data_IF_917606716961
#
_entry.id   IF_917606716961
#
_cell.length_a   1.000
_cell.length_b   1.000
_cell.length_c   1.000
_cell.angle_alpha   90.00
_cell.angle_beta   90.00
_cell.angle_gamma   90.00
#
_symmetry.space_group_name_H-M   'P 1'
#
loop_
_entity.id
_entity.type
_entity.pdbx_description
1 polymer ?
#
# COMPACT_ATOMS: atom_id res chain seq x y z
N UNK A 1 14.55 -67.39 10.42
CA UNK A 1 15.21 -66.54 9.94
C UNK A 1 14.27 -65.39 10.28
N UNK A 2 14.17 -64.67 11.68
CA UNK A 2 13.18 -64.03 12.27
C UNK A 2 13.83 -62.40 11.73
N UNK A 3 13.03 -61.57 10.74
CA UNK A 3 13.25 -60.71 10.53
C UNK A 3 12.39 -59.53 11.05
N UNK A 4 13.16 -59.26 12.18
CA UNK A 4 13.66 -57.93 12.99
C UNK A 4 12.95 -56.59 12.52
N UNK A 5 11.70 -56.71 11.86
CA UNK A 5 11.11 -55.30 11.21
C UNK A 5 10.93 -53.86 12.75
N UNK A 6 12.15 -53.17 11.94
CA UNK A 6 11.99 -51.98 12.93
C UNK A 6 10.87 -51.09 13.08
N UNK A 7 9.93 -51.37 13.55
CA UNK A 7 8.62 -50.23 13.91
C UNK A 7 9.20 -48.72 13.58
N UNK A 8 8.60 -48.36 12.43
CA UNK A 8 9.31 -47.22 12.24
C UNK A 8 8.45 -46.41 13.65
N UNK A 9 9.05 -46.22 14.39
CA UNK A 9 8.85 -45.16 15.62
C UNK A 9 8.51 -43.31 15.57
N UNK A 10 8.74 -43.13 14.54
CA UNK A 10 8.88 -41.87 14.05
C UNK A 10 7.12 -41.69 13.27
N UNK A 11 6.81 -42.70 12.39
CA UNK A 11 5.37 -42.61 11.98
C UNK A 11 4.44 -42.57 13.19
N UNK A 12 4.74 -43.49 13.48
CA UNK A 12 3.67 -43.97 14.89
C UNK A 12 3.33 -42.73 15.74
N UNK A 13 4.70 -42.29 16.48
CA UNK A 13 4.57 -40.55 16.71
C UNK A 13 4.25 -39.92 15.85
N UNK A 14 3.93 -39.30 15.21
CA UNK A 14 3.31 -38.77 13.72
C UNK A 14 1.94 -38.75 13.91
N UNK A 15 1.56 -40.04 14.10
CA UNK A 15 0.15 -40.21 13.81
C UNK A 15 -0.49 -39.78 14.93
N UNK A 16 0.43 -40.06 16.45
CA UNK A 16 -0.27 -39.39 17.31
C UNK A 16 -0.51 -38.53 17.73
N UNK A 17 0.35 -37.47 17.45
CA UNK A 17 0.47 -36.19 17.14
C UNK A 17 -0.42 -35.63 16.04
N UNK A 18 -0.82 -36.02 15.01
CA UNK A 18 -1.85 -35.83 14.31
C UNK A 18 -2.92 -35.94 14.57
N UNK A 19 -3.63 -37.30 15.32
CA UNK A 19 -5.05 -37.33 16.53
C UNK A 19 -4.82 -36.57 16.97
N UNK A 20 -4.30 -36.44 18.01
CA UNK A 20 -4.03 -34.93 19.32
C UNK A 20 -4.44 -34.08 18.58
N UNK A 21 -4.09 -33.42 17.59
CA UNK A 21 -4.24 -32.06 16.87
C UNK A 21 -5.95 -31.64 16.46
N UNK A 22 -6.25 -33.18 15.69
CA UNK A 22 -7.70 -33.43 15.52
C UNK A 22 -8.64 -33.39 16.32
N UNK A 23 -8.00 -34.26 17.66
CA UNK A 23 -8.98 -34.63 19.00
C UNK A 23 -8.85 -32.56 19.28
N UNK A 24 -8.14 -32.04 19.82
CA UNK A 24 -7.91 -31.02 20.36
C UNK A 24 -8.80 -29.55 19.37
N UNK A 25 -8.68 -29.97 18.14
CA UNK A 25 -9.84 -29.47 16.98
C UNK A 25 -11.14 -29.57 17.01
N UNK A 26 -11.60 -30.67 17.06
CA UNK A 26 -13.09 -31.15 17.19
C UNK A 26 -13.93 -31.48 18.57
N UNK A 27 -12.67 -31.90 19.62
CA UNK A 27 -13.98 -32.39 20.49
C UNK A 27 -13.47 -31.41 21.92
N UNK A 28 -12.21 -30.95 22.27
CA UNK A 28 -12.23 -30.35 23.11
C UNK A 28 -12.22 -28.66 23.59
N UNK A 29 -12.70 -28.16 22.33
CA UNK A 29 -12.68 -26.61 22.35
C UNK A 29 -11.19 -26.01 22.71
N UNK A 30 -9.98 -26.51 22.46
CA UNK A 30 -8.80 -26.53 23.21
C UNK A 30 -8.15 -25.02 22.45
N UNK A 31 -6.45 -24.72 23.24
CA UNK A 31 -5.80 -23.94 22.80
C UNK A 31 -5.42 -23.55 21.29
N UNK A 32 -5.60 -24.78 20.63
CA UNK A 32 -5.30 -24.07 18.99
C UNK A 32 -6.75 -23.61 18.42
N UNK A 33 -8.09 -23.86 19.05
CA UNK A 33 -9.40 -23.62 18.42
C UNK A 33 -9.54 -21.89 19.07
N UNK A 34 -8.67 -21.42 20.39
CA UNK A 34 -8.42 -20.04 20.83
C UNK A 34 -7.49 -19.28 19.64
N UNK A 35 -6.58 -20.04 19.61
CA UNK A 35 -5.48 -19.28 18.68
C UNK A 35 -6.27 -18.93 17.55
N UNK A 36 -7.04 -19.89 17.10
CA UNK A 36 -7.87 -19.43 15.60
C UNK A 36 -8.79 -18.67 15.79
N UNK A 37 -9.87 -18.57 16.75
CA UNK A 37 -10.44 -17.72 17.57
C UNK A 37 -10.31 -16.55 17.71
N UNK A 38 -8.66 -16.04 17.81
CA UNK A 38 -7.93 -15.11 18.21
C UNK A 38 -7.33 -14.39 17.18
N UNK A 39 -7.08 -15.36 15.93
CA UNK A 39 -6.71 -15.28 14.49
C UNK A 39 -7.95 -15.08 14.07
N UNK A 40 -8.78 -15.14 13.86
CA UNK A 40 -9.97 -14.54 12.95
C UNK A 40 -11.00 -13.57 13.75
N UNK A 41 -11.00 -12.41 12.60
CA UNK A 41 -11.21 -11.21 12.62
C UNK A 41 -12.57 -10.93 13.80
N UNK A 42 -13.42 -11.78 13.42
CA UNK A 42 -14.96 -11.66 13.89
C UNK A 42 -15.52 -12.76 14.61
N UNK A 43 -14.47 -13.33 15.47
CA UNK A 43 -14.89 -14.17 16.39
C UNK A 43 -15.38 -12.72 17.70
N UNK A 44 -16.29 -13.69 18.61
CA UNK A 44 -16.97 -13.00 19.63
C UNK A 44 -15.91 -13.09 20.75
N UNK A 45 -14.60 -12.86 20.75
CA UNK A 45 -13.17 -12.77 21.52
C UNK A 45 -12.66 -11.42 21.06
N UNK A 46 -12.56 -11.56 19.70
CA UNK A 46 -11.67 -10.04 19.11
C UNK A 46 -13.04 -8.91 19.18
N UNK A 47 -13.56 -8.64 18.66
CA UNK A 47 -14.96 -8.11 19.31
C UNK A 47 -14.91 -7.90 19.97
N UNK A 48 -14.59 -8.22 21.01
CA UNK A 48 -14.98 -7.50 22.42
C UNK A 48 -13.46 -6.60 22.99
N UNK A 49 -12.46 -7.65 22.67
CA UNK A 49 -11.19 -7.61 22.84
C UNK A 49 -10.64 -5.83 21.94
N UNK A 50 -11.83 -5.57 21.00
CA UNK A 50 -11.73 -4.69 19.83
C UNK A 50 -13.08 -3.49 20.57
N UNK A 51 -13.74 -3.66 20.91
CA UNK A 51 -14.65 -2.70 21.89
C UNK A 51 -13.76 -2.39 22.51
N UNK A 52 -13.39 -2.84 23.88
CA UNK A 52 -12.09 -2.57 24.89
C UNK A 52 -10.97 -1.33 24.51
N UNK A 53 -10.25 -1.71 23.86
CA UNK A 53 -8.88 -0.95 22.47
C UNK A 53 -9.79 0.18 21.71
N UNK A 54 -11.09 0.49 21.87
CA UNK A 54 -11.94 1.25 21.18
C UNK A 54 -12.04 1.75 19.93
N UNK A 55 -11.61 0.44 18.94
CA UNK A 55 -11.38 0.03 17.69
C UNK A 55 -13.45 0.49 17.29
N UNK A 56 -12.89 1.17 15.65
CA UNK A 56 -13.55 1.89 15.61
C UNK A 56 -14.04 0.98 14.47
N UNK A 57 -13.42 0.68 13.60
CA UNK A 57 -13.21 -0.14 11.81
C UNK A 57 -11.91 -0.86 11.74
N UNK A 58 -11.59 -1.87 11.00
CA UNK A 58 -10.38 -2.52 10.56
C UNK A 58 -10.65 -2.41 9.08
N UNK A 59 -9.46 -1.94 8.21
CA UNK A 59 -8.99 -2.03 6.90
C UNK A 59 -7.54 -2.53 6.50
N UNK A 60 -8.12 -3.90 5.65
CA UNK A 60 -7.54 -5.18 6.02
C UNK A 60 -6.30 -5.77 6.93
N UNK A 61 -6.78 -5.94 8.43
CA UNK A 61 -6.25 -6.19 9.75
C UNK A 61 -5.62 -4.99 10.08
N UNK A 62 -5.90 -3.86 9.82
CA UNK A 62 -5.43 -2.71 10.82
C UNK A 62 -6.83 -1.80 11.24
N UNK A 63 -6.57 -1.83 12.53
CA UNK A 63 -7.44 -1.20 13.54
C UNK A 63 -7.52 0.34 13.20
N UNK A 64 -8.90 0.83 12.74
CA UNK A 64 -8.79 2.47 13.36
C UNK A 64 -9.34 2.74 14.69
N UNK A 65 -8.54 3.51 15.49
CA UNK A 65 -8.94 4.01 16.72
C UNK A 65 -9.83 4.80 16.88
N UNK A 66 -10.90 5.11 17.93
CA UNK A 66 -12.11 6.24 18.21
C UNK A 66 -11.17 7.12 18.37
N UNK A 67 -9.96 7.49 18.96
CA UNK A 67 -9.18 8.01 18.82
C UNK A 67 -8.51 8.77 17.87
N UNK A 68 -8.26 8.04 16.63
CA UNK A 68 -8.21 8.45 15.26
C UNK A 68 -8.95 9.13 14.64
N UNK A 69 -10.10 8.65 14.73
CA UNK A 69 -11.55 9.29 14.33
C UNK A 69 -11.92 10.43 15.02
N UNK A 70 -11.43 10.74 16.58
CA UNK A 70 -12.14 12.29 16.79
C UNK A 70 -11.23 13.21 16.69
N UNK A 71 -9.41 12.55 15.90
CA UNK A 71 -8.67 13.63 15.76
C UNK A 71 -9.17 14.01 14.35
N UNK A 72 -9.36 13.00 13.21
CA UNK A 72 -9.60 13.51 11.89
C UNK A 72 -11.01 14.39 12.15
N UNK A 73 -11.92 13.89 13.03
CA UNK A 73 -13.36 15.14 12.82
C UNK A 73 -12.76 16.35 13.35
N UNK A 74 -11.85 16.47 14.31
CA UNK A 74 -11.21 17.65 14.79
C UNK A 74 -10.49 18.56 14.09
N UNK A 75 -9.63 17.76 13.12
CA UNK A 75 -9.16 18.30 12.31
C UNK A 75 -10.02 18.93 11.17
N UNK A 76 -10.73 18.33 10.50
CA UNK A 76 -11.77 18.33 9.33
C UNK A 76 -12.63 19.58 9.98
N UNK A 77 -13.31 19.63 11.19
CA UNK A 77 -13.88 20.96 11.64
C UNK A 77 -13.25 22.15 11.54
N UNK A 78 -12.20 22.19 12.03
CA UNK A 78 -11.20 22.99 12.16
C UNK A 78 -10.42 23.42 10.89
N UNK A 79 -10.54 23.06 9.82
CA UNK A 79 -10.39 23.26 8.61
C UNK A 79 -11.86 24.18 7.73
N UNK A 80 -12.93 24.05 7.87
CA UNK A 80 -13.96 24.33 7.70
C UNK A 80 -14.52 25.86 9.02
N UNK A 81 -13.42 25.55 9.99
CA UNK A 81 -13.56 26.87 10.53
C UNK A 81 -14.63 26.33 11.70
N UNK A 82 -15.23 25.63 12.33
CA UNK A 82 -16.59 25.02 12.92
C UNK A 82 -16.07 24.06 14.01
N UNK A 83 -16.56 24.41 15.44
CA UNK A 83 -16.22 23.62 16.42
C UNK A 83 -17.62 22.30 16.59
N UNK A 84 -16.89 21.14 17.21
CA UNK A 84 -17.92 20.19 17.45
C UNK A 84 -18.89 20.58 18.15
N UNK A 85 -18.74 21.79 19.17
CA UNK A 85 -20.15 22.18 20.02
C UNK A 85 -21.15 22.84 18.87
N UNK A 86 -20.79 23.44 17.96
CA UNK A 86 -21.79 24.09 16.41
C UNK A 86 -22.85 23.30 15.73
N UNK A 87 -22.52 22.18 16.06
CA UNK A 87 -23.05 20.91 14.65
C UNK A 87 -24.55 20.48 16.21
N UNK A 88 -25.46 20.21 15.36
CA UNK A 88 -26.64 19.43 15.77
C UNK A 88 -26.23 17.73 16.08
N UNK A 89 -26.75 17.84 16.80
CA UNK A 89 -26.30 15.31 17.17
C UNK A 89 -26.41 14.84 15.45
N UNK A 90 -27.39 15.05 14.42
CA UNK A 90 -27.37 14.62 13.69
C UNK A 90 -26.58 14.90 12.58
N UNK A 91 -25.76 16.43 12.62
CA UNK A 91 -24.85 16.59 11.51
C UNK A 91 -23.56 16.01 12.22
N UNK A 92 -23.26 15.98 13.32
CA UNK A 92 -21.83 15.32 13.93
C UNK A 92 -21.70 14.10 13.96
N UNK A 93 -22.99 13.16 13.60
CA UNK A 93 -23.31 11.61 12.78
C UNK A 93 -22.14 11.68 12.05
N UNK A 94 -23.25 12.54 11.15
CA UNK A 94 -22.72 12.84 9.38
C UNK A 94 -21.10 13.26 9.54
N UNK A 95 -20.62 13.70 9.75
CA UNK A 95 -19.49 14.50 10.19
C UNK A 95 -18.09 13.42 10.65
N UNK A 96 -18.54 12.39 11.65
CA UNK A 96 -17.95 11.54 12.18
C UNK A 96 -18.27 10.37 11.18
N UNK A 97 -19.29 9.72 10.32
CA UNK A 97 -18.97 8.91 9.19
C UNK A 97 -17.86 9.19 8.04
N UNK A 98 -18.36 10.33 7.71
CA UNK A 98 -17.72 11.15 6.63
C UNK A 98 -15.50 11.16 6.88
N UNK A 99 -15.80 11.41 8.71
CA UNK A 99 -14.10 11.13 8.84
C UNK A 99 -13.87 10.27 9.10
N UNK A 100 -14.38 8.95 9.46
CA UNK A 100 -14.15 7.54 9.24
C UNK A 100 -14.06 7.20 7.87
N UNK A 101 -14.84 7.15 6.79
CA UNK A 101 -14.69 6.89 5.57
C UNK A 101 -13.26 7.69 5.37
N UNK A 102 -13.24 9.06 4.93
CA UNK A 102 -11.49 9.66 4.76
C UNK A 102 -10.40 8.77 5.11
N UNK A 103 -11.12 7.86 6.59
CA UNK A 103 -9.49 7.44 7.30
C UNK A 103 -9.53 5.99 6.36
N UNK A 104 -10.74 5.44 5.92
CA UNK A 104 -10.79 4.02 5.56
C UNK A 104 -9.84 4.67 3.96
N UNK A 105 -9.71 5.44 3.36
CA UNK A 105 -9.92 5.87 1.99
C UNK A 105 -8.43 6.53 2.12
N UNK A 106 -7.72 6.64 2.80
CA UNK A 106 -5.93 7.18 3.76
C UNK A 106 -5.23 6.19 3.41
N UNK A 107 -6.17 4.71 4.42
CA UNK A 107 -5.08 3.52 4.52
C UNK A 107 -5.49 2.73 3.79
N UNK A 108 -6.62 2.51 2.81
CA UNK A 108 -5.98 1.91 1.37
C UNK A 108 -5.15 2.62 0.56
N UNK A 109 -5.20 3.69 0.21
CA UNK A 109 -3.84 4.19 -0.16
C UNK A 109 -2.86 4.01 0.02
N UNK A 110 -2.72 3.81 1.49
CA UNK A 110 -1.37 3.61 1.90
C UNK A 110 -0.85 1.83 2.03
N UNK A 111 -1.99 1.13 1.78
CA UNK A 111 -1.65 -0.07 1.53
C UNK A 111 -1.57 -0.59 0.27
N UNK A 112 -2.05 -0.06 -1.24
CA UNK A 112 -1.96 -0.01 -2.39
C UNK A 112 -0.57 1.03 -2.64
N UNK A 113 -0.28 2.05 -2.06
CA UNK A 113 1.42 2.72 -2.64
C UNK A 113 2.39 1.56 -1.83
N UNK A 114 2.19 0.64 -0.48
CA UNK A 114 2.92 -0.58 0.12
C UNK A 114 3.02 -1.70 -0.94
N UNK A 115 2.14 -1.97 -1.52
CA UNK A 115 1.70 -2.98 -2.46
C UNK A 115 2.52 -2.64 -3.83
N UNK A 116 2.97 -1.77 -4.05
CA UNK A 116 3.24 -1.13 -5.26
C UNK A 116 4.34 -0.72 -5.21
N UNK A 117 5.26 -0.72 -4.15
CA UNK A 117 6.52 0.44 -3.63
C UNK A 117 7.48 -0.71 -4.15
N UNK A 118 7.26 -2.42 -4.11
CA UNK A 118 8.26 -3.18 -4.69
C UNK A 118 8.72 -3.18 -6.44
N UNK A 119 7.52 -2.60 -6.91
CA UNK A 119 7.09 -2.26 -8.32
C UNK A 119 7.63 -1.15 -8.96
N UNK A 120 7.58 0.06 -8.13
CA UNK A 120 7.77 1.02 -8.06
C UNK A 120 9.74 1.17 -7.95
N UNK A 121 10.15 0.35 -7.38
CA UNK A 121 11.51 0.46 -7.37
C UNK A 121 12.70 0.27 -8.66
N UNK A 122 13.71 1.86 -9.12
CA UNK A 122 14.13 1.88 -9.98
C UNK A 122 15.28 0.81 -9.75
N UNK A 123 15.41 -0.56 -10.83
CA UNK A 123 17.00 -0.86 -10.76
C UNK A 123 17.82 -0.63 -10.79
N UNK A 124 19.13 -0.96 -10.39
CA UNK A 124 21.23 -0.24 -10.27
C UNK A 124 20.68 -0.07 -12.18
N UNK A 125 19.95 -1.30 -12.69
CA UNK A 125 20.01 -1.70 -13.93
C UNK A 125 19.79 -0.15 -15.14
N UNK A 126 18.78 0.24 -14.77
CA UNK A 126 17.41 0.94 -15.38
C UNK A 126 18.36 2.58 -14.98
N UNK A 127 18.90 2.89 -13.85
CA UNK A 127 19.30 3.88 -13.53
C UNK A 127 20.57 4.50 -14.17
N UNK A 128 21.66 2.88 -14.34
CA UNK A 128 22.81 3.13 -15.14
C UNK A 128 22.36 3.27 -16.76
N UNK A 129 21.28 2.38 -17.52
CA UNK A 129 21.09 2.85 -18.62
C UNK A 129 20.24 4.50 -19.00
N UNK A 130 19.95 4.86 -18.17
CA UNK A 130 19.41 6.49 -17.86
C UNK A 130 20.28 7.31 -17.73
N UNK A 131 21.20 7.05 -16.70
CA UNK A 131 22.43 7.60 -16.94
C UNK A 131 23.32 7.83 -18.28
N UNK A 132 23.28 6.51 -18.79
CA UNK A 132 24.30 6.71 -20.23
C UNK A 132 23.43 7.75 -21.30
N UNK A 133 22.19 7.07 -20.93
CA UNK A 133 21.33 8.13 -22.16
C UNK A 133 21.52 9.38 -21.95
N UNK A 134 21.56 10.33 -20.71
CA UNK A 134 21.97 12.21 -20.26
C UNK A 134 22.97 12.36 -20.57
N UNK A 135 24.39 11.13 -20.35
CA UNK A 135 25.26 11.49 -20.63
C UNK A 135 25.33 11.08 -22.20
N UNK A 136 25.13 10.71 -22.63
CA UNK A 136 25.02 10.35 -24.22
C UNK A 136 25.04 12.04 -25.22
N UNK A 137 23.71 13.03 -24.38
CA UNK A 137 23.10 13.77 -24.82
C UNK A 137 24.15 14.97 -24.66
N UNK A 138 24.78 14.90 -23.91
CA UNK A 138 26.01 16.15 -23.66
C UNK A 138 27.43 15.96 -24.74
N UNK A 139 28.35 16.47 -25.04
CA UNK A 139 29.24 16.28 -26.06
C UNK A 139 30.29 16.30 -25.04
N UNK A 140 30.59 16.83 -23.97
CA UNK A 140 31.57 16.44 -23.29
C UNK A 140 31.30 16.60 -21.88
N UNK A 141 31.92 16.01 -21.03
CA UNK A 141 32.06 15.45 -19.60
C UNK A 141 31.91 17.05 -19.10
N UNK A 142 32.44 18.18 -18.82
CA UNK A 142 32.61 19.67 -18.45
C UNK A 142 30.99 19.81 -18.82
N UNK A 143 30.48 19.68 -19.89
CA UNK A 143 29.01 20.26 -20.39
C UNK A 143 28.08 19.82 -19.46
N UNK A 144 28.16 18.18 -18.66
CA UNK A 144 27.12 17.65 -17.97
C UNK A 144 27.84 18.10 -16.21
N UNK A 145 28.79 18.84 -16.31
CA UNK A 145 28.94 19.08 -14.79
C UNK A 145 28.37 20.79 -14.44
N UNK A 146 28.90 21.08 -15.86
CA UNK A 146 28.24 22.65 -15.65
C UNK A 146 26.86 22.76 -15.42
N UNK A 147 25.62 21.62 -16.35
CA UNK A 147 24.61 21.46 -16.16
C UNK A 147 23.87 21.09 -15.16
N UNK A 148 24.95 20.13 -14.45
CA UNK A 148 24.91 19.70 -12.79
C UNK A 148 24.98 20.63 -11.96
N UNK A 149 25.82 21.83 -12.14
CA UNK A 149 25.72 22.88 -11.10
C UNK A 149 24.95 24.02 -10.94
N UNK A 150 24.49 24.46 -12.32
CA UNK A 150 23.45 24.87 -12.67
C UNK A 150 21.89 24.42 -12.46
N UNK A 151 21.72 22.62 -11.81
CA UNK A 151 20.45 22.54 -11.20
C UNK A 151 20.65 22.41 -9.94
N UNK A 152 21.95 22.78 -8.85
CA UNK A 152 22.43 22.40 -7.80
C UNK A 152 22.54 21.00 -7.38
N UNK A 153 22.99 20.10 -8.15
CA UNK A 153 23.21 18.83 -8.10
C UNK A 153 25.29 19.34 -7.81
N UNK A 154 25.31 18.16 -6.70
CA UNK A 154 26.65 18.46 -6.26
C UNK A 154 27.68 17.25 -6.44
N UNK A 155 26.71 16.58 -6.63
CA UNK A 155 27.57 14.62 -6.62
C UNK A 155 27.02 14.13 -7.87
N UNK A 156 27.80 13.13 -8.18
CA UNK A 156 26.87 12.09 -8.92
C UNK A 156 25.82 11.39 -8.51
N UNK A 157 26.20 10.63 -7.18
CA UNK A 157 24.80 9.97 -6.22
C UNK A 157 23.62 10.76 -6.47
N UNK A 158 23.97 12.19 -6.02
CA UNK A 158 22.57 12.96 -6.19
C UNK A 158 21.85 12.83 -7.69
N UNK A 159 22.72 12.54 -8.51
CA UNK A 159 22.05 12.46 -9.61
C UNK A 159 21.24 11.49 -10.15
N UNK A 160 22.16 10.21 -10.05
CA UNK A 160 21.71 8.85 -9.92
C UNK A 160 20.31 8.45 -8.77
N UNK A 161 20.49 9.47 -7.60
CA UNK A 161 19.03 9.57 -6.97
C UNK A 161 17.94 10.28 -7.29
N UNK A 162 17.96 11.52 -7.72
CA UNK A 162 16.91 12.34 -8.78
C UNK A 162 16.65 11.11 -9.89
N UNK A 163 17.23 10.96 -10.45
CA UNK A 163 17.22 9.71 -12.01
C UNK A 163 15.88 8.78 -11.48
N UNK A 164 16.41 8.29 -10.10
CA UNK A 164 15.94 6.76 -9.50
C UNK A 164 14.41 7.50 -9.25
N UNK A 165 14.20 8.82 -9.16
CA UNK A 165 13.20 9.47 -8.08
C UNK A 165 12.27 9.76 -9.12
N UNK A 166 12.71 9.82 -10.32
CA UNK A 166 11.95 10.40 -11.64
C UNK A 166 11.48 9.02 -12.68
N UNK A 167 12.33 8.09 -12.51
CA UNK A 167 11.71 6.49 -12.79
C UNK A 167 10.80 6.25 -12.10
N UNK A 168 10.88 6.26 -10.74
CA UNK A 168 9.87 5.90 -10.01
C UNK A 168 8.15 6.71 -10.23
N UNK A 169 8.52 7.74 -10.45
CA UNK A 169 7.09 8.77 -10.51
C UNK A 169 6.80 8.41 -12.34
N UNK A 170 7.64 8.22 -13.29
CA UNK A 170 6.43 7.59 -14.57
C UNK A 170 6.78 6.08 -14.46
N UNK A 171 7.05 5.14 -13.52
CA UNK A 171 6.48 4.03 -13.41
C UNK A 171 5.16 4.17 -12.95
N UNK A 172 4.64 4.75 -12.15
CA UNK A 172 3.61 5.06 -11.31
C UNK A 172 2.57 5.75 -11.81
N UNK A 173 2.99 6.90 -12.72
CA UNK A 173 1.90 7.05 -13.43
C UNK A 173 1.68 5.84 -14.85
N UNK A 174 2.51 5.23 -15.04
CA UNK A 174 2.16 4.76 -16.25
C UNK A 174 1.61 3.30 -16.06
N UNK A 175 1.65 2.79 -14.77
CA UNK A 175 0.82 1.76 -13.55
C UNK A 175 -0.89 2.49 -13.69
N UNK A 176 -0.81 3.65 -13.07
CA UNK A 176 -2.54 4.44 -12.58
C UNK A 176 -2.70 4.67 -13.18
N UNK A 177 -2.32 5.21 -14.78
CA UNK A 177 -2.94 5.89 -15.81
C UNK A 177 -2.77 6.00 -16.77
N UNK A 178 -2.00 4.92 -17.63
CA UNK A 178 -1.58 4.15 -18.64
C UNK A 178 -2.95 3.41 -18.99
N UNK A 179 -3.67 2.17 -18.44
CA UNK A 179 -4.71 1.76 -18.24
C UNK A 179 -5.98 2.41 -18.61
N UNK A 180 -6.35 3.65 -18.29
CA UNK A 180 -7.15 4.26 -18.15
C UNK A 180 -7.12 5.39 -19.00
N UNK A 181 -5.90 5.22 -20.29
CA UNK A 181 -5.72 6.58 -21.18
C UNK A 181 -6.15 5.52 -22.77
N UNK A 182 -7.67 5.73 -22.75
CA UNK A 182 -8.00 5.30 -24.16
C UNK A 182 -7.98 6.33 -24.90
N UNK A 183 -7.20 6.61 -26.01
CA UNK A 183 -7.55 8.01 -27.04
C UNK A 183 -7.66 7.08 -28.16
N UNK A 184 -9.02 7.41 -29.18
CA UNK A 184 -9.60 6.88 -30.15
C UNK A 184 -8.85 7.53 -31.33
N UNK A 185 -8.68 6.71 -32.59
CA UNK A 185 -8.31 7.42 -33.99
C UNK A 185 -8.95 8.15 -34.15
N UNK A 186 -10.74 8.17 -33.46
CA UNK A 186 -11.60 9.83 -34.26
C UNK A 186 -10.51 10.75 -33.64
N UNK A 187 -10.49 10.45 -32.29
CA UNK A 187 -10.34 12.28 -31.28
C UNK A 187 -8.65 12.44 -31.82
N UNK A 188 -7.84 11.84 -32.51
CA UNK A 188 -6.72 11.73 -32.95
C UNK A 188 -7.10 12.68 -34.13
N UNK A 189 -7.64 12.16 -35.03
CA UNK A 189 -8.33 12.72 -36.21
C UNK A 189 -8.75 14.40 -36.02
N UNK A 190 -9.67 14.46 -34.93
CA UNK A 190 -9.75 15.46 -34.65
C UNK A 190 -9.33 16.67 -34.08
N UNK A 191 -8.49 16.25 -33.39
CA UNK A 191 -7.49 17.19 -32.81
C UNK A 191 -6.32 17.29 -34.01
N UNK A 192 -5.82 16.63 -35.17
CA UNK A 192 -4.69 17.01 -35.81
C UNK A 192 -5.43 17.95 -36.70
N UNK A 193 -7.16 17.65 -37.14
CA UNK A 193 -7.54 18.48 -38.36
C UNK A 193 -7.83 20.05 -37.66
N UNK A 194 -8.08 20.04 -36.60
CA UNK A 194 -8.13 21.26 -35.50
C UNK A 194 -6.83 21.95 -35.42
N UNK A 195 -5.89 21.19 -35.13
CA UNK A 195 -5.02 21.67 -34.56
C UNK A 195 -3.48 21.84 -36.22
N UNK A 196 -3.64 21.60 -37.06
CA UNK A 196 -2.94 21.46 -38.46
C UNK A 196 -2.30 22.92 -38.71
N UNK A 197 -3.26 24.05 -38.29
CA UNK A 197 -2.31 25.28 -38.57
C UNK A 197 -0.91 25.42 -37.64
N UNK A 198 -0.43 24.45 -36.60
CA UNK A 198 0.26 24.55 -35.27
C UNK A 198 1.79 23.61 -35.82
N UNK A 199 0.57 22.79 -36.47
CA UNK A 199 1.78 21.29 -36.55
C UNK A 199 3.00 22.04 -37.98
N UNK A 200 2.42 22.79 -38.69
CA UNK A 200 3.11 23.06 -40.33
C UNK A 200 4.22 24.03 -39.90
#
# INVERSE_FOLDING_TARGET
MSASGKFPLRPALYGTVVLYLIGDLFLVHGPLRRQLDLTDPDSPASLTAAKERGVVARVAGQPITRGQMDRALAEQLWLDGKTSTDLSPADLKFAREAALDELIDHQLLRLQVKALSAQLVASDAEIDERVKRLVGRFESKGALESAMKSQGIAKEQDLRDRLAARIRQEKFINLRIGPFIRVSDEEAREWFDKNAASVS
#
